data_IF_413023737024
#
_entry.id   IF_413023737024
#
_cell.length_a   1.000
_cell.length_b   1.000
_cell.length_c   1.000
_cell.angle_alpha   90.00
_cell.angle_beta   90.00
_cell.angle_gamma   90.00
#
_symmetry.space_group_name_H-M   'P 1'
#
loop_
_entity.id
_entity.type
_entity.pdbx_description
1 polymer ?
#
# COMPACT_ATOMS: atom_id res chain seq x y z
N UNK A 1 -5.28 -20.49 1.77
CA UNK A 1 -5.77 -19.54 1.47
C UNK A 1 -5.79 -18.27 1.00
N UNK A 2 -5.01 -17.57 2.91
CA UNK A 2 -4.56 -16.42 2.83
C UNK A 2 -3.45 -15.58 1.90
N UNK A 3 -2.46 -16.22 1.96
CA UNK A 3 -1.07 -16.46 1.11
C UNK A 3 -1.33 -15.59 -0.19
N UNK A 4 -2.27 -16.84 -0.66
CA UNK A 4 -2.90 -16.32 -1.91
C UNK A 4 -3.38 -14.93 -2.42
N UNK A 5 -3.90 -14.62 -1.44
CA UNK A 5 -4.73 -13.31 -1.23
C UNK A 5 -3.48 -12.36 -1.21
N UNK A 6 -2.41 -12.22 -0.30
CA UNK A 6 -1.36 -11.62 -0.10
C UNK A 6 -0.89 -11.31 -1.48
N UNK A 7 -0.38 -12.33 -2.34
CA UNK A 7 0.48 -11.68 -3.30
C UNK A 7 -0.54 -11.42 -4.22
N UNK A 8 -1.85 -11.49 -4.65
CA UNK A 8 -3.03 -10.93 -5.53
C UNK A 8 -2.36 -9.17 -5.38
N UNK A 9 -3.09 -9.37 -3.67
CA UNK A 9 -3.01 -8.05 -3.56
C UNK A 9 -1.25 -7.30 -3.57
N UNK A 10 -0.46 -7.86 -3.70
CA UNK A 10 1.02 -7.83 -4.14
C UNK A 10 1.22 -7.41 -5.32
N UNK A 11 0.57 -8.38 -5.88
CA UNK A 11 0.74 -8.13 -7.64
C UNK A 11 -0.20 -6.97 -8.61
N UNK A 12 -1.05 -6.57 -7.60
CA UNK A 12 -2.37 -5.54 -7.86
C UNK A 12 -1.14 -4.12 -7.67
N UNK A 13 -0.88 -4.23 -5.97
CA UNK A 13 -0.60 -2.42 -5.51
C UNK A 13 1.31 -2.45 -6.52
N UNK A 14 2.05 -3.79 -7.44
CA UNK A 14 3.08 -3.56 -7.75
C UNK A 14 2.58 -2.73 -9.44
N UNK A 15 1.81 -3.08 -9.50
CA UNK A 15 0.93 -2.56 -11.10
C UNK A 15 0.38 -1.04 -10.33
N UNK A 16 0.03 -0.94 -9.73
CA UNK A 16 -0.34 0.68 -9.15
C UNK A 16 0.77 1.35 -9.30
N UNK A 17 1.82 1.03 -8.27
CA UNK A 17 3.12 1.99 -8.26
C UNK A 17 3.51 2.48 -9.46
N UNK A 18 4.04 1.42 -10.62
CA UNK A 18 4.59 1.69 -11.76
C UNK A 18 3.54 2.59 -12.31
N UNK A 19 1.98 2.21 -12.48
CA UNK A 19 1.00 3.26 -12.92
C UNK A 19 0.79 4.74 -12.54
N UNK A 20 0.79 4.76 -11.13
CA UNK A 20 1.20 6.15 -10.23
C UNK A 20 2.10 7.20 -10.51
N UNK A 21 3.74 6.19 -11.02
CA UNK A 21 4.76 7.17 -11.67
C UNK A 21 4.24 7.78 -13.09
N UNK A 22 3.40 7.02 -13.78
CA UNK A 22 2.71 7.53 -15.06
C UNK A 22 1.48 8.80 -14.90
N UNK A 23 1.16 8.37 -13.75
CA UNK A 23 0.01 9.73 -13.57
C UNK A 23 0.20 10.55 -12.79
N UNK A 24 1.25 10.22 -11.80
CA UNK A 24 1.64 12.11 -11.25
C UNK A 24 3.51 12.92 -11.99
N UNK A 25 3.17 12.32 -13.40
CA UNK A 25 3.68 12.95 -14.39
C UNK A 25 2.75 14.06 -15.12
N UNK A 26 1.67 13.97 -15.27
CA UNK A 26 0.67 14.62 -15.78
C UNK A 26 -0.32 14.39 -15.23
N UNK A 27 -0.76 14.34 -14.26
CA UNK A 27 -1.72 14.48 -13.21
C UNK A 27 -1.28 15.09 -11.90
N UNK A 28 -1.79 16.39 -11.20
CA UNK A 28 -1.48 16.34 -10.17
C UNK A 28 -1.51 15.46 -8.52
N UNK A 29 -1.23 14.48 -7.68
CA UNK A 29 -1.35 13.52 -6.88
C UNK A 29 -2.83 13.61 -6.15
N UNK A 30 -2.87 15.14 -6.03
CA UNK A 30 -4.12 15.20 -5.17
C UNK A 30 -5.74 14.83 -6.14
N UNK A 31 -5.96 15.35 -7.14
CA UNK A 31 -6.73 15.21 -8.31
C UNK A 31 -6.32 13.46 -8.71
N UNK A 32 -5.54 12.83 -8.87
CA UNK A 32 -5.45 11.27 -8.95
C UNK A 32 -6.45 10.78 -8.05
N UNK A 33 -5.70 11.05 -6.68
CA UNK A 33 -5.92 10.71 -5.45
C UNK A 33 -7.47 10.31 -5.39
N UNK A 34 -8.44 11.57 -5.72
CA UNK A 34 -9.79 12.06 -5.68
C UNK A 34 -10.44 11.30 -6.42
N UNK A 35 -9.70 11.21 -7.44
CA UNK A 35 -10.74 10.76 -8.60
C UNK A 35 -10.89 9.03 -8.85
N UNK A 36 -9.96 8.49 -8.55
CA UNK A 36 -9.64 6.99 -7.92
C UNK A 36 -10.07 6.76 -6.69
N UNK A 37 -9.95 7.50 -5.98
CA UNK A 37 -10.80 7.36 -4.68
C UNK A 37 -12.36 7.42 -4.84
N UNK A 38 -13.70 7.91 -5.74
CA UNK A 38 -14.16 8.25 -6.24
C UNK A 38 -14.55 6.86 -6.79
N UNK A 39 -13.64 6.26 -7.37
CA UNK A 39 -14.09 5.13 -8.15
C UNK A 39 -14.13 3.53 -7.12
N UNK A 40 -13.04 3.43 -5.94
CA UNK A 40 -12.88 2.90 -4.91
C UNK A 40 -14.46 2.43 -4.28
N UNK A 41 -14.48 3.98 -3.92
CA UNK A 41 -15.77 4.04 -3.04
C UNK A 41 -16.64 3.79 -3.83
N UNK A 42 -17.27 3.82 -4.67
CA UNK A 42 -18.62 3.73 -5.15
C UNK A 42 -18.30 2.27 -5.66
N UNK A 43 -17.43 1.43 -6.02
CA UNK A 43 -17.35 -0.31 -6.30
C UNK A 43 -17.58 -0.61 -4.80
N UNK A 44 -16.72 0.00 -3.50
CA UNK A 44 -17.05 -1.05 -2.19
C UNK A 44 -18.19 -0.26 -1.78
N UNK A 45 -19.17 0.93 -1.82
CA UNK A 45 -20.57 1.08 -1.51
C UNK A 45 -21.56 -0.16 -2.31
N UNK A 46 -21.21 -0.22 -3.65
CA UNK A 46 -22.20 -1.21 -3.93
C UNK A 46 -22.12 -2.87 -3.69
N UNK A 47 -20.60 -2.65 -3.41
CA UNK A 47 -20.17 -4.20 -2.74
C UNK A 47 -20.70 -4.56 -0.92
N UNK A 48 -20.52 -3.39 -0.45
CA UNK A 48 -20.74 -3.43 1.02
C UNK A 48 -22.30 -3.47 1.11
N UNK A 49 -22.82 -1.87 0.07
CA UNK A 49 -24.80 -2.07 0.30
C UNK A 49 -25.65 -3.09 -0.12
N UNK A 50 -24.83 -3.59 -1.60
CA UNK A 50 -25.69 -4.18 -2.13
C UNK A 50 -25.63 -5.53 -1.85
N UNK A 51 -24.14 -6.34 -1.71
CA UNK A 51 -23.84 -7.71 -1.68
C UNK A 51 -23.43 -8.03 -0.15
N UNK A 52 -23.58 -7.32 1.02
CA UNK A 52 -23.07 -7.82 2.49
C UNK A 52 -23.77 -8.83 2.75
N UNK A 53 -24.75 -9.08 2.96
CA UNK A 53 -26.13 -10.46 3.02
C UNK A 53 -25.98 -11.45 2.01
N UNK A 54 -24.63 -11.46 1.38
CA UNK A 54 -24.98 -12.48 -0.06
C UNK A 54 -24.21 -13.86 0.86
N UNK A 55 -24.51 -14.99 0.60
CA UNK A 55 -24.04 -16.22 0.38
C UNK A 55 -22.25 -16.13 0.32
N UNK A 56 -21.90 -15.29 -0.74
CA UNK A 56 -20.13 -15.11 -1.23
C UNK A 56 -19.49 -14.27 -0.39
N UNK A 57 -20.06 -12.88 0.58
CA UNK A 57 -19.50 -12.70 1.20
C UNK A 57 -20.00 -12.54 2.45
N UNK A 58 -20.52 -13.49 2.86
CA UNK A 58 -20.56 -14.02 4.37
C UNK A 58 -19.11 -13.96 4.82
N UNK A 59 -18.58 -13.49 6.62
CA UNK A 59 -17.58 -13.65 6.82
C UNK A 59 -16.82 -12.40 6.06
N UNK A 60 -16.98 -12.13 5.25
CA UNK A 60 -16.28 -10.45 5.30
C UNK A 60 -16.64 -9.20 5.07
N UNK A 61 -18.12 -9.38 5.74
CA UNK A 61 -18.89 -8.65 6.80
C UNK A 61 -18.87 -8.83 7.91
N UNK A 62 -18.23 -8.15 9.14
CA UNK A 62 -18.74 -8.43 10.40
C UNK A 62 -20.25 -8.03 11.04
N UNK A 63 -20.30 -6.45 11.11
CA UNK A 63 -21.64 -5.90 11.57
C UNK A 63 -21.73 -4.41 10.79
N UNK A 64 -22.82 -4.18 10.49
CA UNK A 64 -22.98 -2.98 10.14
C UNK A 64 -22.17 -1.50 10.49
N UNK A 65 -21.85 -1.05 9.36
CA UNK A 65 -21.48 -0.05 10.14
C UNK A 65 -22.19 0.87 10.53
N UNK A 66 -21.78 1.81 11.90
CA UNK A 66 -22.50 2.59 12.74
C UNK A 66 -21.67 3.72 13.11
N UNK A 67 -22.33 5.20 13.46
CA UNK A 67 -21.71 6.59 13.93
C UNK A 67 -21.10 6.42 15.48
N UNK A 68 -20.11 5.20 16.07
CA UNK A 68 -20.01 4.91 16.98
C UNK A 68 -18.24 5.13 16.93
N UNK A 69 -17.82 5.46 18.31
CA UNK A 69 -16.32 5.79 18.39
C UNK A 69 -15.21 4.81 17.68
N UNK A 70 -15.67 3.84 17.39
CA UNK A 70 -14.65 2.24 16.09
C UNK A 70 -14.73 2.89 14.84
N UNK A 71 -15.81 3.74 14.40
CA UNK A 71 -15.59 4.38 12.76
C UNK A 71 -14.83 5.80 13.42
N UNK A 72 -14.80 6.75 14.46
CA UNK A 72 -14.01 7.69 14.11
C UNK A 72 -12.66 6.90 14.41
N UNK A 73 -12.32 6.11 15.34
CA UNK A 73 -10.95 5.70 15.55
C UNK A 73 -10.91 5.03 14.19
N UNK A 74 -11.54 4.11 13.29
CA UNK A 74 -11.14 4.19 11.87
C UNK A 74 -10.81 5.02 10.91
N UNK A 75 -11.68 6.10 10.86
CA UNK A 75 -11.38 7.31 10.38
C UNK A 75 -10.10 8.03 10.41
N UNK A 76 -9.33 7.81 11.95
CA UNK A 76 -8.51 8.74 12.14
C UNK A 76 -7.78 7.67 11.67
N UNK A 77 -7.34 6.81 11.69
CA UNK A 77 -6.40 5.41 10.91
C UNK A 77 -5.86 5.43 9.98
N UNK A 78 -7.41 5.82 9.21
CA UNK A 78 -7.23 5.87 7.32
C UNK A 78 -6.94 7.03 7.40
N UNK A 79 -6.98 8.03 8.32
CA UNK A 79 -6.16 9.56 8.00
C UNK A 79 -4.58 9.44 7.86
N UNK A 80 -4.37 8.69 9.23
CA UNK A 80 -2.84 8.32 9.62
C UNK A 80 -2.20 7.73 8.56
N UNK A 81 -3.18 6.90 7.93
CA UNK A 81 -2.48 5.89 6.89
C UNK A 81 -2.42 6.97 5.18
N UNK A 82 -3.21 7.94 5.10
CA UNK A 82 -2.88 8.47 3.91
C UNK A 82 -2.04 9.39 4.18
N UNK A 83 -1.04 9.88 5.29
CA UNK A 83 0.28 11.03 5.12
C UNK A 83 1.19 9.57 4.97
N UNK A 84 0.91 8.65 4.99
CA UNK A 84 1.83 7.40 4.31
C UNK A 84 1.77 7.88 3.03
N UNK A 85 1.06 7.37 2.21
CA UNK A 85 0.44 7.94 0.52
C UNK A 85 1.21 8.96 0.59
N UNK A 86 1.15 10.23 1.16
CA UNK A 86 1.58 11.32 0.43
C UNK A 86 2.73 11.56 0.91
N UNK A 87 3.45 10.90 1.89
CA UNK A 87 5.25 11.21 1.94
C UNK A 87 5.53 10.24 0.56
N UNK A 88 5.01 9.28 0.26
CA UNK A 88 5.09 8.75 -1.04
C UNK A 88 5.07 8.81 -1.67
N UNK A 89 4.06 9.66 -2.25
CA UNK A 89 4.20 10.24 -3.59
C UNK A 89 4.90 11.66 -3.66
N UNK A 90 5.31 12.43 -2.52
CA UNK A 90 5.98 13.45 -2.52
C UNK A 90 7.55 13.30 -2.53
N UNK A 91 8.04 11.89 -1.89
CA UNK A 91 9.23 10.94 -2.24
C UNK A 91 9.40 10.24 -3.76
N UNK A 92 8.70 9.90 -4.55
CA UNK A 92 8.66 9.56 -5.62
C UNK A 92 8.94 11.16 -6.64
N UNK A 93 8.50 12.14 -6.35
CA UNK A 93 8.55 13.65 -6.92
C UNK A 93 10.20 13.92 -6.89
N UNK A 94 10.33 13.57 -5.44
CA UNK A 94 12.10 14.01 -5.26
C UNK A 94 13.22 13.01 -5.57
N UNK A 95 12.80 11.76 -5.89
CA UNK A 95 13.83 10.67 -6.35
C UNK A 95 13.20 10.14 -6.34
N UNK A 96 14.33 9.07 -7.37
CA UNK A 96 13.71 7.99 -8.03
C UNK A 96 12.78 6.40 -7.60
N UNK A 97 11.92 6.05 -8.33
CA UNK A 97 10.91 4.87 -7.71
C UNK A 97 12.00 3.80 -6.97
N UNK A 98 12.90 3.37 -7.77
CA UNK A 98 13.97 2.58 -6.98
C UNK A 98 14.71 2.89 -5.63
N UNK A 99 14.91 3.91 -5.49
CA UNK A 99 15.23 4.72 -4.14
C UNK A 99 13.94 4.74 -3.37
N UNK A 100 12.75 5.20 -3.70
CA UNK A 100 11.56 5.46 -2.64
C UNK A 100 10.85 4.24 -1.95
N UNK A 101 10.57 3.41 -3.17
CA UNK A 101 10.20 2.63 -2.91
C UNK A 101 10.54 1.15 -2.01
N UNK A 102 12.07 0.76 -2.24
CA UNK A 102 12.37 0.00 -1.25
C UNK A 102 12.42 0.69 0.08
N UNK A 103 12.57 1.94 0.32
CA UNK A 103 12.90 2.63 1.50
C UNK A 103 11.42 2.16 2.48
N UNK A 104 10.51 3.16 1.78
CA UNK A 104 8.96 2.60 2.02
C UNK A 104 8.52 1.80 2.72
N UNK A 105 8.78 0.48 1.79
CA UNK A 105 8.65 -1.01 2.07
C UNK A 105 9.50 -1.55 3.28
N UNK A 106 10.51 -0.27 3.82
CA UNK A 106 10.63 -1.25 5.18
C UNK A 106 9.49 -1.09 6.59
N UNK A 107 9.81 -2.78 7.02
CA UNK A 107 8.42 -3.21 7.81
C UNK A 107 9.09 -3.07 9.63
N UNK A 108 10.19 -2.24 9.56
CA UNK A 108 10.42 -2.02 11.08
C UNK A 108 9.19 -1.35 11.97
N UNK A 109 8.32 -0.51 11.42
CA UNK A 109 7.25 0.14 12.25
C UNK A 109 6.27 -0.92 12.41
N UNK A 110 6.07 -1.33 11.34
CA UNK A 110 4.95 -2.72 11.22
C UNK A 110 5.40 -3.78 12.43
N UNK A 111 6.38 -3.84 12.67
CA UNK A 111 7.02 -4.95 13.22
C UNK A 111 6.56 -4.38 14.74
N UNK A 112 7.23 -2.86 15.22
CA UNK A 112 6.93 -2.66 16.26
C UNK A 112 5.82 -2.45 16.57
N UNK A 113 5.30 -2.05 15.88
CA UNK A 113 3.31 -2.01 16.17
C UNK A 113 2.38 -3.37 16.49
N UNK A 114 3.31 -4.52 15.67
CA UNK A 114 2.21 -5.77 15.65
C UNK A 114 2.52 -6.02 17.33
N UNK A 115 3.82 -5.99 17.56
CA UNK A 115 4.18 -6.61 19.05
C UNK A 115 3.96 -6.01 20.00
N UNK A 116 4.49 -4.90 20.22
CA UNK A 116 3.97 -3.47 21.18
C UNK A 116 2.92 -2.93 21.07
N UNK A 117 1.72 -2.93 20.29
CA UNK A 117 0.43 -1.97 20.74
C UNK A 117 -0.38 -3.29 19.98
N UNK A 118 -0.32 -4.18 19.10
CA UNK A 118 -1.05 -4.97 18.63
C UNK A 118 -1.20 -6.29 20.04
N UNK A 119 0.00 -6.88 20.46
CA UNK A 119 0.39 -8.09 21.02
C UNK A 119 0.89 -9.25 20.14
N UNK A 120 1.29 -8.93 19.56
CA UNK A 120 0.89 -10.35 18.18
C UNK A 120 2.37 -10.92 18.66
N UNK A 121 2.21 -12.13 19.24
CA UNK A 121 3.18 -13.05 19.75
C UNK A 121 4.59 -13.34 18.30
N UNK A 122 5.39 -12.97 18.96
CA UNK A 122 7.17 -13.02 18.25
C UNK A 122 7.45 -14.61 17.63
N UNK A 123 7.62 -14.64 16.74
CA UNK A 123 8.18 -16.20 16.35
C UNK A 123 9.27 -16.08 15.91
N UNK A 124 10.79 -17.15 16.06
CA UNK A 124 11.96 -16.60 15.41
C UNK A 124 11.66 -16.88 14.03
N UNK A 125 11.22 -17.49 13.18
CA UNK A 125 11.09 -17.40 11.47
C UNK A 125 10.83 -16.02 11.32
N UNK A 126 9.80 -14.96 11.94
CA UNK A 126 9.23 -13.82 11.58
C UNK A 126 10.66 -13.00 12.03
N UNK A 127 11.56 -12.98 12.68
CA UNK A 127 12.83 -12.00 12.81
C UNK A 127 14.04 -12.75 11.40
N UNK A 128 13.93 -13.92 11.27
CA UNK A 128 14.57 -14.36 9.86
C UNK A 128 14.15 -13.89 8.54
N UNK A 129 12.82 -13.88 8.55
CA UNK A 129 12.64 -13.57 7.86
C UNK A 129 12.69 -12.13 7.38
N UNK A 130 12.19 -11.27 8.38
CA UNK A 130 12.25 -10.23 8.81
C UNK A 130 13.93 -8.98 8.27
N UNK A 131 14.91 -10.11 8.96
CA UNK A 131 16.19 -9.85 8.47
C UNK A 131 16.73 -9.55 6.91
N UNK A 132 16.24 -11.14 6.24
CA UNK A 132 16.22 -11.04 4.89
C UNK A 132 15.45 -10.35 3.80
N UNK A 133 14.33 -10.11 4.44
CA UNK A 133 13.40 -9.05 3.62
C UNK A 133 14.58 -7.67 3.36
N UNK A 134 14.78 -6.97 5.05
CA UNK A 134 15.41 -5.63 5.36
C UNK A 134 16.20 -6.07 4.64
N UNK A 135 17.27 -6.56 4.89
CA UNK A 135 18.81 -6.95 3.90
C UNK A 135 18.77 -6.97 2.35
N UNK A 136 17.70 -7.58 1.47
CA UNK A 136 17.28 -7.82 0.36
C UNK A 136 16.82 -6.23 -0.07
N UNK A 137 16.11 -5.48 0.47
CA UNK A 137 15.56 -3.70 0.14
C UNK A 137 16.55 -2.71 0.45
N UNK A 138 17.65 -3.11 1.30
CA UNK A 138 18.92 -2.34 1.57
C UNK A 138 19.68 -2.96 0.20
N UNK A 139 20.06 -3.87 -0.02
CA UNK A 139 20.88 -4.18 -1.42
C UNK A 139 20.25 -3.48 -2.36
N UNK A 140 18.22 -3.44 -2.91
CA UNK A 140 17.82 -2.84 -4.04
C UNK A 140 18.12 -1.45 -3.23
N UNK A 141 18.36 -0.26 -2.33
CA UNK A 141 18.41 0.65 -2.06
C UNK A 141 19.75 1.41 -2.55
N UNK A 142 20.64 0.34 -1.58
CA UNK A 142 21.93 1.06 -2.00
C UNK A 142 22.75 1.12 -3.56
N UNK A 143 22.25 0.37 -4.24
CA UNK A 143 23.13 0.18 -5.83
C UNK A 143 21.94 1.17 -6.52
N UNK A 144 20.54 1.87 -6.18
CA UNK A 144 19.73 2.74 -6.82
C UNK A 144 20.54 4.08 -6.11
N UNK A 145 20.98 3.89 -5.21
CA UNK A 145 21.20 5.49 -4.21
C UNK A 145 23.20 5.48 -5.33
N UNK A 146 23.53 4.54 -5.25
CA UNK A 146 25.25 4.74 -5.56
C UNK A 146 25.23 5.68 -6.92
N UNK A 147 24.42 6.05 -7.90
CA UNK A 147 24.05 6.66 -8.74
C UNK A 147 23.15 7.91 -8.55
N UNK A 148 23.24 8.62 -7.39
CA UNK A 148 22.36 8.99 -6.62
C UNK A 148 22.83 10.08 -5.53
N UNK A 149 23.45 11.39 -5.70
CA UNK A 149 24.38 11.97 -5.14
C UNK A 149 23.31 13.68 -4.50
N UNK A 150 22.22 14.27 -5.28
CA UNK A 150 21.38 15.14 -5.04
C UNK A 150 21.08 15.71 -3.62
N UNK A 151 20.71 16.38 -3.39
CA UNK A 151 20.32 17.39 -2.06
C UNK A 151 18.66 16.49 -1.84
N UNK A 152 18.02 16.52 -3.44
CA UNK A 152 17.02 16.36 -3.43
C UNK A 152 16.58 15.05 -3.19
N UNK A 153 17.55 14.24 -3.46
CA UNK A 153 17.51 12.09 -3.47
C UNK A 153 17.50 12.14 -1.92
N UNK A 154 18.29 13.23 -1.07
CA UNK A 154 18.23 12.32 0.51
C UNK A 154 16.77 12.84 0.87
N UNK A 155 16.10 14.11 0.51
CA UNK A 155 14.58 14.41 0.89
C UNK A 155 13.53 13.13 0.44
N UNK A 156 13.96 12.67 -0.85
CA UNK A 156 12.88 11.68 -1.09
C UNK A 156 13.14 10.49 -0.55
N UNK A 157 14.68 10.28 0.40
CA UNK A 157 14.72 9.17 1.31
C UNK A 157 14.06 9.23 2.36
N UNK A 158 14.29 10.42 3.13
CA UNK A 158 13.17 11.00 4.18
C UNK A 158 11.27 11.09 3.84
N UNK A 159 11.53 11.13 2.61
CA UNK A 159 9.88 11.36 2.72
C UNK A 159 9.28 9.61 2.53
N UNK A 160 10.45 8.52 2.08
CA UNK A 160 10.26 7.05 2.17
C UNK A 160 10.66 6.53 3.45
N UNK A 161 10.82 6.85 4.38
CA UNK A 161 11.17 6.63 6.27
C UNK A 161 9.89 7.29 6.32
N UNK A 162 9.56 8.28 6.19
CA UNK A 162 8.00 9.14 6.79
C UNK A 162 6.51 7.95 6.35
N UNK A 163 6.97 8.01 5.10
CA UNK A 163 5.51 6.90 4.61
C UNK A 163 5.86 5.52 5.08
N UNK A 164 6.64 4.79 5.44
CA UNK A 164 6.88 3.77 5.95
C UNK A 164 6.87 3.88 7.30
N UNK A 165 7.10 4.90 7.87
CA UNK A 165 6.55 4.91 9.77
C UNK A 165 4.86 5.11 9.42
N UNK A 166 4.59 6.23 8.47
CA UNK A 166 2.79 5.86 8.63
C UNK A 166 2.00 4.34 8.02
N UNK A 167 2.68 3.52 7.09
CA UNK A 167 1.99 3.14 6.47
C UNK A 167 2.29 1.70 7.73
N UNK A 168 3.62 1.51 7.76
CA UNK A 168 3.56 0.44 8.75
C UNK A 168 3.07 0.08 9.71
N UNK A 169 3.16 1.42 11.05
CA UNK A 169 2.42 1.17 11.42
C UNK A 169 0.92 1.18 11.16
N UNK A 170 0.26 1.62 10.40
CA UNK A 170 -1.57 1.55 10.22
C UNK A 170 -1.71 0.61 9.19
N UNK A 171 -0.78 -0.65 8.56
CA UNK A 171 -1.39 -2.15 8.62
C UNK A 171 -1.19 -2.90 9.66
N UNK A 172 -0.13 -2.56 10.69
CA UNK A 172 -0.53 -3.79 11.93
C UNK A 172 -1.83 -3.29 12.43
N UNK A 173 -2.51 -1.63 12.38
CA UNK A 173 -3.81 -1.71 13.39
C UNK A 173 -4.78 -1.73 12.33
N UNK A 174 -4.88 -2.43 10.95
CA UNK A 174 -5.88 -2.89 10.15
C UNK A 174 -6.51 -4.20 11.08
N UNK A 175 -5.73 -4.66 11.77
CA UNK A 175 -6.48 -5.94 12.20
C UNK A 175 -7.94 -5.46 13.10
N UNK A 176 -7.77 -4.07 13.52
CA UNK A 176 -8.97 -3.87 14.59
C UNK A 176 -10.50 -3.26 13.58
N UNK A 177 -10.53 -2.12 12.85
CA UNK A 177 -11.23 -2.15 12.30
C UNK A 177 -11.79 -3.39 11.22
N UNK A 178 -10.58 -4.13 10.33
CA UNK A 178 -11.27 -5.55 10.31
C UNK A 178 -11.59 -6.49 10.81
N UNK A 179 -11.80 -6.83 12.10
CA UNK A 179 -12.45 -7.13 13.22
C UNK A 179 -13.91 -6.46 13.22
N UNK A 180 -13.78 -5.08 13.49
CA UNK A 180 -15.12 -4.46 13.63
C UNK A 180 -15.84 -4.35 12.34
N UNK A 181 -15.68 -4.09 11.06
CA UNK A 181 -16.44 -4.02 9.80
C UNK A 181 -16.17 -4.79 9.32
N UNK A 182 -15.43 -6.12 8.93
CA UNK A 182 -15.22 -7.23 8.45
C UNK A 182 -13.94 -6.00 6.83
N UNK A 183 -13.64 -7.02 6.14
CA UNK A 183 -12.51 -6.80 5.15
C UNK A 183 -13.22 -5.65 4.02
N UNK A 184 -14.50 -6.26 3.41
CA UNK A 184 -15.49 -4.58 3.17
C UNK A 184 -15.79 -3.39 3.50
N UNK A 185 -16.40 -3.64 4.91
CA UNK A 185 -16.82 -2.53 5.54
C UNK A 185 -15.63 -1.38 5.84
N UNK A 186 -14.36 -2.03 6.11
CA UNK A 186 -13.13 -1.19 6.07
C UNK A 186 -12.84 -0.90 4.90
N UNK A 187 -12.37 -1.61 3.42
CA UNK A 187 -12.14 -1.14 2.56
C UNK A 187 -13.04 0.28 2.08
N UNK A 188 -14.11 -0.02 2.51
CA UNK A 188 -15.36 1.08 2.10
C UNK A 188 -14.80 2.21 2.87
N UNK A 189 -14.59 2.64 3.76
CA UNK A 189 -14.03 3.75 4.66
C UNK A 189 -13.17 3.89 4.39
N UNK A 190 -11.93 3.05 4.11
CA UNK A 190 -10.29 3.72 3.59
C UNK A 190 -10.71 4.31 2.44
N UNK A 191 -11.06 3.75 1.54
CA UNK A 191 -11.46 4.42 0.33
C UNK A 191 -12.15 5.59 0.61
N UNK A 192 -13.37 5.75 1.42
CA UNK A 192 -13.73 7.24 1.23
C UNK A 192 -13.15 8.17 1.74
N UNK A 193 -12.21 7.64 3.13
CA UNK A 193 -11.54 8.75 3.60
C UNK A 193 -10.22 9.12 2.95
N UNK A 194 -10.12 8.35 1.76
CA UNK A 194 -8.95 8.56 0.91
C UNK A 194 -9.75 9.62 -0.07
N UNK A 195 -10.60 9.05 -0.77
CA UNK A 195 -11.31 10.26 -1.37
C UNK A 195 -11.36 11.80 -1.04
N UNK A 196 -12.34 11.81 0.20
CA UNK A 196 -12.51 13.07 1.00
C UNK A 196 -11.21 14.20 1.25
N UNK A 197 -10.30 13.36 1.88
CA UNK A 197 -9.14 13.93 1.90
C UNK A 197 -8.22 14.27 0.59
N UNK A 198 -8.54 13.65 -0.69
CA UNK A 198 -7.69 14.21 -1.82
C UNK A 198 -8.66 15.63 -2.33
N UNK A 199 -10.14 15.24 -1.70
CA UNK A 199 -11.07 16.90 -2.01
C UNK A 199 -10.67 17.82 -1.10
N UNK A 200 -10.36 17.92 0.09
CA UNK A 200 -9.47 18.63 0.83
C UNK A 200 -8.26 19.28 0.43
N UNK A 201 -7.40 18.55 -0.16
CA UNK A 201 -5.65 18.64 -1.03
C UNK A 201 -6.31 19.35 -1.87
N UNK A 202 -7.25 19.23 -2.83
CA UNK A 202 -7.76 20.03 -3.75
C UNK A 202 -7.74 21.34 -3.78
N UNK A 203 -9.07 21.36 -2.57
CA UNK A 203 -9.37 22.56 -1.90
C UNK A 203 -8.35 23.25 -1.40
N UNK A 204 -7.17 23.10 -0.46
CA UNK A 204 -6.46 23.61 -0.31
C UNK A 204 -5.36 24.54 -1.25
N UNK A 205 -4.95 23.30 -1.77
CA UNK A 205 -4.11 23.47 -3.08
C UNK A 205 -4.75 24.52 -4.44
N UNK A 206 -5.80 24.87 -4.07
CA UNK A 206 -6.31 26.07 -5.11
C UNK A 206 -6.47 25.15 -5.89
N UNK A 207 -6.72 24.03 -6.35
CA UNK A 207 -6.88 23.33 -7.72
C UNK A 207 -8.27 22.90 -8.28
N UNK A 208 -9.53 23.76 -7.52
CA UNK A 208 -10.89 23.26 -7.42
C UNK A 208 -11.36 24.06 -8.98
N UNK A 209 -10.75 24.90 -9.35
CA UNK A 209 -10.96 25.57 -10.48
C UNK A 209 -10.51 25.19 -11.98
N UNK A 210 -9.42 24.44 -11.75
CA UNK A 210 -8.49 23.64 -12.77
C UNK A 210 -9.07 21.99 -12.59
N UNK A 211 -9.57 21.54 -12.14
CA UNK A 211 -10.34 19.92 -11.66
C UNK A 211 -10.66 19.56 -13.25
N UNK A 212 -11.30 20.26 -14.17
CA UNK A 212 -12.32 19.64 -14.61
C UNK A 212 -11.68 19.91 -15.98
N UNK A 213 -10.30 20.49 -16.19
CA UNK A 213 -9.32 20.14 -17.21
C UNK A 213 -8.55 18.27 -16.83
N UNK A 214 -8.33 17.72 -16.17
CA UNK A 214 -8.50 16.41 -15.70
C UNK A 214 -9.09 15.68 -16.02
N UNK A 215 -10.72 15.68 -15.92
CA UNK A 215 -11.63 15.02 -16.87
C UNK A 215 -11.82 15.06 -18.14
N UNK A 216 -10.65 14.37 -18.16
CA UNK A 216 -10.45 13.87 -20.34
C UNK A 216 -10.65 12.07 -20.17
N UNK A 217 -11.20 11.39 -21.46
CA UNK A 217 -11.56 10.31 -21.71
C UNK A 217 -9.73 9.61 -20.98
N UNK A 218 -8.69 9.91 -21.53
CA UNK A 218 -7.45 9.49 -21.53
C UNK A 218 -7.09 8.93 -19.18
N UNK A 219 -7.63 10.12 -18.86
CA UNK A 219 -7.31 10.31 -17.76
C UNK A 219 -8.58 9.47 -16.91
N UNK A 220 -9.70 9.60 -16.81
CA UNK A 220 -10.68 8.76 -16.59
C UNK A 220 -10.22 7.10 -16.44
N UNK A 221 -9.75 6.50 -17.98
CA UNK A 221 -9.13 5.79 -18.03
C UNK A 221 -7.72 5.12 -17.05
N UNK A 222 -7.53 6.17 -16.98
CA UNK A 222 -6.10 5.52 -15.69
C UNK A 222 -6.94 6.01 -14.24
N UNK A 223 -7.83 6.68 -14.18
CA UNK A 223 -8.21 6.67 -12.89
C UNK A 223 -9.36 5.13 -12.80
N UNK A 224 -9.74 4.58 -13.14
CA UNK A 224 -10.77 3.64 -14.03
C UNK A 224 -9.56 2.30 -13.23
N UNK A 225 -8.35 2.20 -14.12
CA UNK A 225 -7.28 0.81 -14.09
C UNK A 225 -6.76 1.47 -12.39
N UNK A 226 -6.63 2.24 -11.90
CA UNK A 226 -5.90 2.22 -10.99
C UNK A 226 -6.65 2.52 -9.44
N UNK A 227 -8.28 2.88 -9.79
CA UNK A 227 -9.39 1.84 -8.91
C UNK A 227 -9.37 0.68 -8.87
N UNK A 228 -9.40 -0.25 -9.85
CA UNK A 228 -9.90 -1.55 -10.31
C UNK A 228 -7.99 -2.34 -9.12
N UNK A 229 -7.21 -1.53 -9.74
CA UNK A 229 -5.99 -2.05 -8.41
C UNK A 229 -6.13 -1.92 -7.35
N UNK A 230 -6.52 -0.79 -6.94
CA UNK A 230 -6.72 -0.85 -5.52
C UNK A 230 -7.60 -1.14 -5.08
N UNK A 231 -8.86 -1.59 -5.45
CA UNK A 231 -9.95 -2.68 -4.80
C UNK A 231 -9.97 -4.16 -4.93
N UNK A 232 -8.90 -4.44 -5.88
CA UNK A 232 -8.59 -5.61 -5.80
C UNK A 232 -7.82 -5.60 -5.08
N UNK A 233 -6.31 -5.28 -5.26
CA UNK A 233 -5.05 -5.67 -4.20
C UNK A 233 -5.71 -5.06 -2.49
N UNK A 234 -6.61 -4.34 -2.33
CA UNK A 234 -7.17 -3.59 -0.92
C UNK A 234 -7.94 -4.55 -0.38
N UNK A 235 -8.76 -5.10 -1.30
CA UNK A 235 -9.74 -5.88 -0.71
C UNK A 235 -8.81 -7.78 -0.51
N UNK A 236 -8.05 -7.81 -1.51
CA UNK A 236 -7.34 -8.92 -1.06
C UNK A 236 -6.58 -9.08 0.02
N UNK A 237 -5.60 -7.97 0.31
CA UNK A 237 -5.00 -8.22 1.63
C UNK A 237 -5.97 -7.74 2.71
N UNK A 238 -7.04 -6.81 2.54
CA UNK A 238 -7.61 -7.02 4.03
C UNK A 238 -8.24 -8.07 4.25
N UNK A 239 -8.94 -9.19 3.48
CA UNK A 239 -9.59 -10.55 3.43
C UNK A 239 -8.25 -11.53 4.17
N UNK A 240 -6.92 -10.94 3.61
CA UNK A 240 -6.20 -12.09 4.31
C UNK A 240 -5.29 -12.02 5.68
N UNK A 241 -6.08 -10.49 6.30
CA UNK A 241 -5.82 -10.68 8.07
C UNK A 241 -6.88 -11.39 8.64
N UNK A 242 -7.58 -11.97 7.84
CA UNK A 242 -8.84 -13.02 8.53
C UNK A 242 -8.37 -14.30 8.80
N UNK A 243 -6.54 -14.34 7.81
CA UNK A 243 -6.61 -15.80 7.81
C UNK A 243 -4.82 -16.16 8.11
N UNK A 244 -4.51 -14.91 8.25
CA UNK A 244 -2.99 -14.68 8.48
C UNK A 244 -2.21 -13.90 9.58
N UNK A 245 -1.62 -14.16 10.24
CA UNK A 245 -0.88 -13.00 11.32
C UNK A 245 -0.30 -11.97 10.95
N UNK A 246 -0.07 -11.01 11.51
CA UNK A 246 -0.05 -9.13 10.84
C UNK A 246 1.48 -9.61 10.31
N UNK A 247 2.18 -10.07 10.89
CA UNK A 247 3.82 -10.42 10.64
C UNK A 247 3.99 -11.11 9.45
N UNK A 248 2.83 -12.04 8.81
CA UNK A 248 3.32 -12.85 7.72
C UNK A 248 2.67 -12.06 7.10
N UNK A 249 1.79 -11.38 6.70
CA UNK A 249 0.73 -10.46 5.52
C UNK A 249 1.77 -9.78 5.21
N UNK A 250 2.78 -8.74 6.06
CA UNK A 250 3.50 -7.85 6.50
C UNK A 250 4.80 -7.93 5.29
N UNK A 251 5.44 -8.93 6.08
CA UNK A 251 6.41 -9.88 4.92
C UNK A 251 6.23 -9.96 3.32
N UNK A 252 5.18 -11.27 3.70
CA UNK A 252 4.86 -11.12 2.34
C UNK A 252 4.63 -9.94 1.33
N UNK A 253 4.10 -9.00 1.71
CA UNK A 253 3.83 -8.05 0.78
C UNK A 253 4.61 -6.83 0.29
N UNK A 254 5.73 -7.16 0.73
CA UNK A 254 7.32 -7.17 -0.03
C UNK A 254 7.51 -7.43 -0.93
N UNK A 255 6.79 -8.42 -1.77
CA UNK A 255 6.04 -9.12 -3.09
C UNK A 255 6.27 -8.13 -3.87
N UNK A 256 5.33 -7.38 -3.25
CA UNK A 256 4.71 -6.10 -4.10
C UNK A 256 6.37 -5.54 -5.39
N UNK A 257 7.18 -5.24 -4.12
CA UNK A 257 8.80 -4.28 -4.31
C UNK A 257 9.10 -5.68 -5.61
N UNK A 258 9.45 -6.86 -5.01
CA UNK A 258 9.97 -7.23 -6.06
C UNK A 258 9.38 -7.69 -7.39
N UNK A 259 7.76 -7.28 -7.30
CA UNK A 259 7.36 -7.43 -8.81
C UNK A 259 7.61 -6.33 -9.38
N UNK A 260 7.65 -4.95 -8.66
CA UNK A 260 7.87 -3.66 -9.07
C UNK A 260 9.17 -3.87 -10.01
N UNK A 261 10.25 -4.24 -9.14
CA UNK A 261 11.21 -4.39 -9.76
C UNK A 261 11.35 -5.16 -10.90
N UNK A 262 11.00 -6.40 -10.95
CA UNK A 262 10.68 -6.95 -12.07
C UNK A 262 10.16 -6.47 -13.41
N UNK A 263 8.94 -6.03 -13.30
CA UNK A 263 8.29 -5.20 -14.14
C UNK A 263 8.77 -4.01 -14.62
N UNK A 264 9.74 -3.56 -14.01
CA UNK A 264 10.70 -2.28 -14.49
C UNK A 264 11.83 -3.16 -15.48
N UNK A 265 12.36 -3.94 -15.16
CA UNK A 265 13.22 -4.65 -16.27
C UNK A 265 12.05 -5.20 -17.35
N UNK A 266 11.28 -5.84 -17.14
CA UNK A 266 10.48 -6.35 -18.52
C UNK A 266 10.26 -5.34 -19.24
N UNK A 267 9.78 -4.23 -18.62
CA UNK A 267 8.56 -2.95 -19.36
C UNK A 267 9.87 -2.09 -19.69
N UNK A 268 10.86 -1.63 -19.11
CA UNK A 268 11.68 -0.23 -19.34
C UNK A 268 13.11 -0.88 -19.88
N UNK A 269 13.38 -2.75 -19.73
CA UNK A 269 14.73 -2.73 -20.06
C UNK A 269 15.73 -2.83 -19.10
N UNK A 270 15.52 -1.98 -18.10
CA UNK A 270 16.31 -1.81 -16.67
C UNK A 270 17.58 -2.97 -16.63
N UNK A 271 18.65 -2.63 -16.71
CA UNK A 271 19.59 -4.05 -16.36
C UNK A 271 19.66 -3.77 -14.48
N UNK A 272 19.41 -5.00 -14.30
CA UNK A 272 20.00 -5.56 -12.96
C UNK A 272 21.50 -5.81 -12.67
N UNK A 273 21.69 -5.23 -11.76
CA UNK A 273 23.22 -5.04 -11.42
C UNK A 273 23.04 -6.78 -10.12
N UNK A 274 24.43 -6.87 -9.87
CA UNK A 274 24.52 -8.39 -9.00
C UNK A 274 23.70 -8.58 -7.61
N UNK A 275 24.16 -6.80 -7.20
CA UNK A 275 23.70 -6.36 -5.99
C UNK A 275 22.12 -6.14 -5.82
N UNK A 276 21.51 -5.92 -7.10
CA UNK A 276 20.05 -5.97 -7.10
C UNK A 276 19.49 -7.63 -7.30
N UNK A 277 20.17 -8.81 -7.91
CA UNK A 277 19.56 -9.93 -8.10
C UNK A 277 19.80 -10.73 -6.40
N UNK A 278 20.75 -10.03 -5.61
CA UNK A 278 20.99 -10.38 -4.45
C UNK A 278 20.18 -10.23 -3.40
N UNK A 279 19.12 -8.63 -3.42
CA UNK A 279 18.69 -8.56 -2.60
C UNK A 279 17.27 -9.33 -2.93
N UNK A 280 17.06 -9.61 -4.65
CA UNK A 280 15.82 -10.07 -4.83
C UNK A 280 15.68 -11.42 -4.28
N UNK A 281 16.82 -12.11 -4.36
CA UNK A 281 16.67 -13.31 -3.74
C UNK A 281 16.65 -13.71 -2.32
N UNK A 282 17.43 -12.49 -1.68
CA UNK A 282 17.25 -12.48 -0.50
C UNK A 282 15.33 -12.27 0.72
N UNK A 283 14.98 -11.05 -0.56
CA UNK A 283 13.56 -10.93 -0.43
C UNK A 283 12.73 -12.51 -0.70
N UNK A 284 13.09 -13.02 -1.84
CA UNK A 284 11.82 -14.34 -2.22
C UNK A 284 12.78 -15.63 -1.03
N UNK A 285 14.08 -15.51 -0.36
CA UNK A 285 14.40 -16.57 0.75
C UNK A 285 13.75 -16.70 2.20
N UNK A 286 13.05 -14.96 2.10
CA UNK A 286 12.09 -14.53 3.23
C UNK A 286 10.87 -15.22 3.37
N UNK A 287 10.39 -15.37 2.01
CA UNK A 287 9.03 -15.90 1.93
C UNK A 287 9.01 -17.27 2.24
N UNK A 288 9.77 -17.93 1.84
CA UNK A 288 10.00 -19.11 2.35
C UNK A 288 10.32 -19.66 3.72
N UNK A 289 10.84 -19.00 4.97
CA UNK A 289 11.18 -18.73 6.17
C UNK A 289 10.06 -18.59 6.86
N UNK A 290 9.29 -17.54 6.69
CA UNK A 290 7.91 -16.89 6.77
C UNK A 290 6.78 -18.07 6.43
N UNK A 291 6.70 -18.64 5.37
CA UNK A 291 6.16 -20.17 5.17
C UNK A 291 6.31 -21.17 5.87
N UNK A 292 7.77 -21.52 6.75
CA UNK A 292 7.80 -22.45 8.12
C UNK A 292 6.68 -22.05 9.10
N UNK A 293 6.19 -20.68 9.27
CA UNK A 293 5.61 -20.02 10.80
C UNK A 293 4.34 -20.07 10.22
N UNK A 294 3.65 -20.60 9.04
CA UNK A 294 1.85 -20.90 9.20
C UNK A 294 1.53 -22.01 9.14
#
# INVERSE_FOLDING_TARGET
MGILFVLIGAFCFALSNAYWKKVTQTIPYQVGMFFRGIFASVVFAILYFGFRESAFFTGWTVRPLAIDQNLLLTIALCIFNIFGLLFFLRGIQKAPVSIVVPVSALKVFTILTAVFVVGEVWKMPYLYAFVLSTGGLLFLYLEASSHASSKEQKTGVLYGLASSFFWGSSYALYTYPIQWWGPLGFSFVIETTAMLFGLVLIIKDGLLSTVHQYIKATHIQTYIVQGILLVAGGLAINISYQYLPIMVINILIISSQLLSVLLGFMFFKERLSAKQWLGLVLIIASFFVVATAV
#
